data_IF_844698620331
#
_entry.id   IF_844698620331
#
_cell.length_a   1.000
_cell.length_b   1.000
_cell.length_c   1.000
_cell.angle_alpha   90.00
_cell.angle_beta   90.00
_cell.angle_gamma   90.00
#
_symmetry.space_group_name_H-M   'P 1'
#
loop_
_entity.id
_entity.type
_entity.pdbx_description
1 polymer ?
#
# COMPACT_ATOMS: atom_id res chain seq x y z
N UNK A 1 -22.58 -11.38 -34.05
CA UNK A 1 -21.35 -11.78 -34.92
C UNK A 1 -19.89 -12.91 -35.20
N UNK A 2 -20.29 -12.83 -34.10
CA UNK A 2 -18.76 -14.29 -34.21
C UNK A 2 -19.87 -15.69 -34.28
N UNK A 3 -20.71 -16.11 -33.63
CA UNK A 3 -21.96 -17.17 -33.75
C UNK A 3 -22.34 -16.85 -35.26
N UNK A 4 -22.67 -16.10 -36.48
CA UNK A 4 -23.18 -16.11 -37.40
C UNK A 4 -22.20 -16.38 -38.16
N UNK A 5 -20.96 -15.62 -37.69
CA UNK A 5 -19.73 -16.38 -39.01
C UNK A 5 -19.41 -17.64 -38.62
N UNK A 6 -19.31 -18.44 -37.26
CA UNK A 6 -19.32 -19.67 -37.44
C UNK A 6 -20.51 -20.28 -37.99
N UNK A 7 -21.55 -20.30 -37.99
CA UNK A 7 -22.53 -20.62 -38.88
C UNK A 7 -22.43 -20.58 -40.33
N UNK A 8 -22.25 -18.98 -41.21
CA UNK A 8 -21.86 -18.97 -42.09
C UNK A 8 -20.40 -19.94 -42.72
N UNK A 9 -19.01 -20.23 -41.52
CA UNK A 9 -18.38 -20.87 -41.76
C UNK A 9 -18.90 -22.57 -42.26
N UNK A 10 -19.50 -22.82 -41.15
CA UNK A 10 -20.43 -24.36 -41.38
C UNK A 10 -20.77 -24.59 -42.12
N UNK A 11 -21.81 -23.57 -43.25
CA UNK A 11 -22.77 -23.61 -44.04
C UNK A 11 -21.93 -23.58 -45.57
N UNK A 12 -21.27 -22.99 -45.75
CA UNK A 12 -20.04 -23.26 -46.41
C UNK A 12 -19.29 -24.22 -47.07
N UNK A 13 -19.05 -24.81 -45.55
CA UNK A 13 -18.21 -26.02 -45.57
C UNK A 13 -18.80 -27.53 -45.92
N UNK A 14 -20.23 -27.46 -45.38
CA UNK A 14 -20.98 -28.25 -45.92
C UNK A 14 -21.59 -28.36 -47.21
N UNK A 15 -21.77 -27.16 -47.91
CA UNK A 15 -21.77 -26.81 -49.40
C UNK A 15 -20.60 -27.56 -50.08
N UNK A 16 -19.20 -27.17 -49.61
CA UNK A 16 -17.91 -27.51 -50.44
C UNK A 16 -18.10 -28.75 -50.08
N UNK A 17 -17.96 -29.61 -48.89
CA UNK A 17 -18.25 -31.21 -49.14
C UNK A 17 -19.54 -32.10 -49.52
N UNK A 18 -19.91 -31.70 -50.33
CA UNK A 18 -20.74 -31.97 -51.41
C UNK A 18 -20.98 -31.86 -52.83
N UNK A 19 -19.73 -31.19 -53.02
CA UNK A 19 -19.22 -31.19 -54.13
C UNK A 19 -17.83 -31.46 -54.61
N UNK A 20 -17.17 -32.07 -55.18
CA UNK A 20 -15.83 -32.32 -55.55
C UNK A 20 -14.67 -31.74 -55.55
N UNK A 21 -13.81 -31.72 -54.90
CA UNK A 21 -12.88 -30.69 -54.60
C UNK A 21 -11.67 -30.77 -55.72
N UNK A 22 -11.59 -30.24 -56.66
CA UNK A 22 -10.26 -30.31 -57.31
C UNK A 22 -9.20 -29.22 -57.27
N UNK A 23 -7.98 -29.87 -56.77
CA UNK A 23 -6.77 -29.46 -56.54
C UNK A 23 -6.03 -28.55 -57.54
N UNK A 24 -6.77 -27.90 -58.48
CA UNK A 24 -6.26 -26.71 -59.42
C UNK A 24 -6.35 -25.25 -58.96
N UNK A 25 -5.55 -24.54 -59.81
CA UNK A 25 -6.32 -23.21 -59.87
C UNK A 25 -7.42 -22.45 -59.83
N UNK A 26 -8.23 -23.22 -60.96
CA UNK A 26 -9.63 -23.12 -60.66
C UNK A 26 -10.54 -23.56 -59.69
N UNK A 27 -10.10 -24.71 -59.04
CA UNK A 27 -11.05 -25.20 -57.92
C UNK A 27 -10.47 -24.87 -56.73
N UNK A 28 -9.10 -24.07 -56.69
CA UNK A 28 -9.35 -23.21 -55.59
C UNK A 28 -9.89 -21.88 -55.24
N UNK A 29 -9.68 -21.10 -56.90
CA UNK A 29 -10.57 -19.87 -56.73
C UNK A 29 -12.19 -20.35 -56.62
N UNK A 30 -12.77 -21.48 -57.16
CA UNK A 30 -14.00 -21.51 -56.47
C UNK A 30 -14.35 -21.76 -54.94
N UNK A 31 -13.15 -22.54 -54.70
CA UNK A 31 -13.25 -22.72 -53.11
C UNK A 31 -13.45 -20.90 -52.38
N UNK A 32 -12.51 -20.41 -52.88
CA UNK A 32 -12.52 -18.89 -52.18
C UNK A 32 -13.61 -17.96 -52.38
N UNK A 33 -14.21 -18.37 -53.84
CA UNK A 33 -15.46 -17.56 -54.06
C UNK A 33 -16.52 -18.15 -53.47
N UNK A 34 -16.80 -19.17 -52.66
CA UNK A 34 -17.63 -19.56 -51.99
C UNK A 34 -17.49 -18.23 -50.79
N UNK A 35 -16.48 -18.24 -49.78
CA UNK A 35 -15.90 -17.42 -48.74
C UNK A 35 -16.36 -16.06 -49.07
N UNK A 36 -15.84 -15.55 -50.43
CA UNK A 36 -15.82 -14.22 -50.51
C UNK A 36 -17.85 -13.95 -50.63
N UNK A 37 -18.60 -14.96 -50.66
CA UNK A 37 -19.62 -14.63 -50.82
C UNK A 37 -20.55 -13.58 -49.58
N UNK A 38 -19.86 -14.28 -47.91
CA UNK A 38 -19.28 -13.87 -46.37
C UNK A 38 -18.56 -12.83 -46.40
N UNK A 39 -17.72 -11.99 -47.34
CA UNK A 39 -16.38 -11.37 -46.98
C UNK A 39 -17.12 -10.73 -45.63
N UNK A 40 -17.86 -9.79 -46.00
CA UNK A 40 -18.24 -8.68 -44.83
C UNK A 40 -18.80 -9.01 -43.46
N UNK A 41 -19.07 -10.39 -43.30
CA UNK A 41 -19.73 -10.78 -42.35
C UNK A 41 -18.12 -11.26 -41.46
N UNK A 42 -17.31 -11.85 -42.17
CA UNK A 42 -16.05 -12.65 -41.83
C UNK A 42 -15.05 -11.48 -41.34
N UNK A 43 -15.26 -10.17 -42.61
CA UNK A 43 -14.08 -9.19 -41.99
C UNK A 43 -14.68 -8.36 -41.20
N UNK A 44 -16.22 -8.54 -40.67
CA UNK A 44 -16.62 -7.56 -39.31
C UNK A 44 -16.43 -8.57 -38.20
N UNK A 45 -16.27 -9.76 -38.14
CA UNK A 45 -15.82 -10.68 -36.89
C UNK A 45 -14.48 -10.70 -36.75
N UNK A 46 -13.38 -10.44 -37.32
CA UNK A 46 -11.76 -10.47 -37.14
C UNK A 46 -11.86 -9.13 -36.78
N UNK A 47 -12.65 -8.06 -36.98
CA UNK A 47 -12.49 -6.38 -37.14
C UNK A 47 -12.97 -6.43 -35.24
N UNK A 48 -14.07 -7.23 -35.38
CA UNK A 48 -14.69 -6.95 -33.79
C UNK A 48 -13.40 -8.00 -32.70
N UNK A 49 -13.10 -9.30 -32.82
CA UNK A 49 -12.24 -10.20 -32.54
C UNK A 49 -10.65 -8.92 -32.02
N UNK A 50 -9.89 -8.32 -33.12
CA UNK A 50 -9.14 -7.46 -32.83
C UNK A 50 -9.24 -6.48 -31.98
N UNK A 51 -10.63 -5.31 -32.26
CA UNK A 51 -10.77 -4.48 -31.34
C UNK A 51 -10.94 -5.21 -29.91
N UNK A 52 -11.92 -5.68 -29.38
CA UNK A 52 -11.77 -6.69 -28.28
C UNK A 52 -10.54 -6.79 -27.85
N UNK A 53 -9.83 -7.66 -28.37
CA UNK A 53 -8.00 -8.05 -28.00
C UNK A 53 -7.31 -6.26 -27.73
N UNK A 54 -7.34 -5.52 -28.84
CA UNK A 54 -6.74 -4.32 -28.07
C UNK A 54 -7.21 -3.44 -26.94
N UNK A 55 -8.74 -3.79 -26.80
CA UNK A 55 -9.04 -2.74 -25.83
C UNK A 55 -8.78 -4.06 -24.59
N UNK A 56 -8.91 -5.11 -24.84
CA UNK A 56 -8.18 -5.79 -23.44
C UNK A 56 -6.80 -5.58 -23.14
N UNK A 57 -5.90 -5.19 -24.12
CA UNK A 57 -4.64 -4.97 -23.69
C UNK A 57 -4.44 -3.56 -23.35
N UNK A 58 -5.35 -2.79 -23.70
CA UNK A 58 -5.39 -1.36 -23.55
C UNK A 58 -5.59 -1.42 -21.66
N UNK A 59 -6.90 -1.82 -21.44
CA UNK A 59 -7.12 -2.30 -20.14
C UNK A 59 -6.29 -3.11 -19.31
N UNK A 60 -5.36 -3.89 -19.80
CA UNK A 60 -3.57 -4.48 -18.81
C UNK A 60 -2.58 -3.47 -18.72
N UNK A 61 -2.65 -2.85 -19.74
CA UNK A 61 -1.45 -1.41 -19.72
C UNK A 61 -1.82 -0.58 -18.63
N UNK A 62 -2.91 -0.19 -18.61
CA UNK A 62 -3.44 0.90 -17.80
C UNK A 62 -3.52 0.23 -16.79
N UNK A 63 -3.76 -0.90 -15.85
CA UNK A 63 -3.98 -1.49 -14.44
C UNK A 63 -2.25 -1.82 -14.30
N UNK A 64 -1.40 -2.14 -15.54
CA UNK A 64 0.14 -2.03 -15.27
C UNK A 64 0.50 -1.01 -14.32
N UNK A 65 0.04 0.06 -15.02
CA UNK A 65 0.83 1.35 -15.14
C UNK A 65 0.25 2.08 -13.70
N UNK A 66 -0.88 1.99 -13.27
CA UNK A 66 -1.79 2.42 -12.24
C UNK A 66 -0.85 1.30 -10.80
N UNK A 67 -0.25 0.04 -11.11
CA UNK A 67 0.39 -0.93 -10.08
C UNK A 67 1.81 0.13 -10.10
N UNK A 68 2.62 0.37 -11.39
CA UNK A 68 3.56 0.52 -11.30
C UNK A 68 3.88 2.26 -10.75
N UNK A 69 3.02 2.53 -11.05
CA UNK A 69 3.01 4.47 -9.55
C UNK A 69 2.71 3.97 -8.60
N UNK A 70 1.80 3.22 -8.23
CA UNK A 70 1.69 2.61 -6.51
C UNK A 70 2.71 2.22 -6.17
N UNK A 71 3.88 1.62 -6.48
CA UNK A 71 4.97 0.80 -6.37
C UNK A 71 5.93 1.77 -6.14
N UNK A 72 6.35 2.35 -7.21
CA UNK A 72 6.98 3.67 -7.35
C UNK A 72 6.96 4.86 -5.91
N UNK A 73 5.34 5.12 -6.20
CA UNK A 73 5.45 5.73 -4.91
C UNK A 73 5.27 5.19 -2.76
N UNK A 74 5.39 3.85 -3.12
CA UNK A 74 5.95 3.02 -2.00
C UNK A 74 7.14 3.00 -1.95
N UNK A 75 8.31 2.92 -2.81
CA UNK A 75 9.51 2.88 -2.67
C UNK A 75 9.66 4.68 -2.07
N UNK A 76 9.16 5.49 -2.58
CA UNK A 76 9.85 6.92 -1.88
C UNK A 76 9.07 7.28 -1.13
N UNK A 77 7.81 6.55 -0.32
CA UNK A 77 7.53 6.84 0.92
C UNK A 77 8.20 5.89 1.83
N UNK A 78 8.63 4.82 1.71
CA UNK A 78 9.27 3.70 2.33
C UNK A 78 10.58 4.38 2.87
N UNK A 79 11.33 5.00 1.52
CA UNK A 79 12.92 5.68 1.72
C UNK A 79 12.66 7.02 2.72
N UNK A 80 11.56 7.70 2.82
CA UNK A 80 11.35 8.68 3.40
C UNK A 80 11.39 8.38 5.23
N UNK A 81 10.46 7.55 5.35
CA UNK A 81 10.28 6.78 6.14
C UNK A 81 11.48 5.75 7.62
N UNK A 82 11.98 4.73 6.06
CA UNK A 82 13.20 4.20 6.80
C UNK A 82 14.27 5.66 7.45
N UNK A 83 14.49 6.33 6.50
CA UNK A 83 15.18 7.45 7.03
C UNK A 83 15.33 8.07 8.22
N UNK A 84 13.70 8.29 8.68
CA UNK A 84 13.39 8.48 9.96
C UNK A 84 13.24 7.83 11.28
N UNK A 85 12.72 6.74 10.51
CA UNK A 85 13.18 5.21 11.83
C UNK A 85 14.68 4.74 12.10
N UNK A 86 15.41 5.58 10.76
CA UNK A 86 17.02 4.94 11.07
C UNK A 86 17.80 6.09 12.15
N UNK A 87 16.52 7.37 12.27
CA UNK A 87 17.75 8.21 13.83
C UNK A 87 16.88 7.73 15.02
N UNK A 88 16.05 7.08 14.89
CA UNK A 88 15.50 6.54 16.37
C UNK A 88 15.87 5.26 16.76
N UNK A 89 16.37 5.01 15.83
CA UNK A 89 16.58 2.93 16.06
C UNK A 89 17.44 2.64 17.19
N UNK A 90 18.22 3.49 17.48
CA UNK A 90 19.29 2.96 18.58
C UNK A 90 18.70 3.61 19.74
N UNK A 91 17.84 4.31 19.89
CA UNK A 91 16.99 4.43 20.91
C UNK A 91 15.58 3.29 21.37
N UNK A 92 15.62 2.76 20.40
CA UNK A 92 14.14 1.64 20.44
C UNK A 92 14.04 0.49 19.66
N UNK A 93 14.60 -0.29 19.16
CA UNK A 93 15.16 -1.04 18.45
C UNK A 93 14.03 -2.03 17.74
N UNK A 94 13.19 -2.39 19.19
CA UNK A 94 11.48 -3.03 18.67
C UNK A 94 10.70 -2.15 17.91
N UNK A 95 10.60 -0.75 18.29
CA UNK A 95 9.92 -0.16 17.49
C UNK A 95 10.13 0.32 16.25
N UNK A 96 11.81 0.13 15.33
CA UNK A 96 12.13 0.27 14.15
C UNK A 96 11.51 -1.38 13.65
N UNK A 97 11.82 -2.29 14.47
CA UNK A 97 11.42 -3.81 13.98
C UNK A 97 10.02 -3.81 13.68
N UNK A 98 8.87 -3.08 14.87
CA UNK A 98 7.22 -3.45 14.55
C UNK A 98 6.75 -2.70 13.47
N UNK A 99 7.85 -1.25 13.38
CA UNK A 99 7.10 -0.17 12.16
C UNK A 99 7.43 -1.30 10.77
N UNK A 100 8.30 -1.85 10.85
CA UNK A 100 8.79 -2.14 9.04
C UNK A 100 7.71 -3.42 9.38
N UNK A 101 7.50 -3.87 10.04
CA UNK A 101 6.34 -5.28 9.68
C UNK A 101 5.13 -4.30 9.40
N UNK A 102 4.45 -3.41 9.52
CA UNK A 102 3.22 -2.96 9.27
C UNK A 102 3.36 -2.31 7.87
N UNK A 103 4.37 -1.60 7.48
CA UNK A 103 5.05 -0.33 6.56
C UNK A 103 3.95 -0.69 5.21
N UNK A 104 4.12 -1.60 4.55
CA UNK A 104 3.15 -1.49 3.71
C UNK A 104 1.91 -1.50 4.06
N UNK A 105 1.13 -2.35 4.60
CA UNK A 105 -0.46 -2.06 5.11
C UNK A 105 -0.60 -0.58 5.81
N UNK A 106 0.21 -0.21 6.32
CA UNK A 106 0.18 1.58 6.81
C UNK A 106 0.06 2.37 4.91
N UNK A 107 1.10 2.12 4.36
CA UNK A 107 0.88 2.71 3.09
C UNK A 107 0.30 2.69 2.35
N UNK A 108 -0.49 1.61 2.35
CA UNK A 108 -2.11 0.87 1.33
C UNK A 108 -3.24 2.16 2.34
N UNK A 109 -3.22 2.21 3.37
CA UNK A 109 -4.41 2.61 4.18
C UNK A 109 -4.27 4.29 4.19
N UNK A 110 -2.48 4.74 3.87
CA UNK A 110 -2.88 6.43 3.70
C UNK A 110 -2.49 6.74 1.82
N UNK A 111 -2.30 5.72 1.05
CA UNK A 111 -2.40 6.01 -0.14
C UNK A 111 -3.76 6.65 -0.65
N UNK A 112 -3.92 7.52 -1.72
CA UNK A 112 -2.91 7.74 -2.23
C UNK A 112 -2.70 9.29 -1.41
N UNK A 113 -3.07 9.69 -1.12
CA UNK A 113 -2.87 11.29 -0.20
C UNK A 113 -2.03 11.49 0.98
N UNK A 114 -1.80 10.73 1.51
CA UNK A 114 -0.90 10.60 2.53
C UNK A 114 -1.04 11.35 3.97
N UNK A 115 -2.23 11.59 3.98
CA UNK A 115 -2.47 12.44 4.80
C UNK A 115 -3.31 12.16 5.98
N UNK A 116 -3.54 12.68 6.83
CA UNK A 116 -5.05 12.49 7.66
C UNK A 116 -6.08 13.51 8.20
N UNK A 117 -7.24 13.35 7.53
CA UNK A 117 -8.44 14.45 7.10
C UNK A 117 -9.14 14.79 8.47
N UNK A 118 -8.90 13.98 9.64
CA UNK A 118 -9.76 14.23 10.67
C UNK A 118 -9.36 12.92 11.95
N UNK A 119 -9.65 13.60 13.26
CA UNK A 119 -9.12 12.86 14.42
C UNK A 119 -10.07 11.66 14.69
N UNK A 120 -10.93 10.79 14.19
CA UNK A 120 -11.51 9.87 13.88
C UNK A 120 -10.75 8.59 13.27
N UNK A 121 -10.21 9.38 11.79
CA UNK A 121 -9.08 8.68 10.84
C UNK A 121 -7.80 8.38 11.63
N UNK A 122 -7.38 9.32 12.61
CA UNK A 122 -5.57 9.10 13.17
C UNK A 122 -6.07 7.89 13.96
N UNK A 123 -7.34 8.07 14.82
CA UNK A 123 -7.37 7.06 15.77
C UNK A 123 -7.67 5.18 15.82
N UNK A 124 -8.45 5.65 13.98
CA UNK A 124 -8.69 4.07 14.08
C UNK A 124 -7.41 3.64 13.24
N UNK A 125 -6.05 3.98 12.81
CA UNK A 125 -4.93 3.86 12.12
C UNK A 125 -4.29 3.47 13.55
N UNK A 126 -4.26 4.35 14.50
CA UNK A 126 -3.18 4.30 15.94
C UNK A 126 -4.01 3.41 16.52
N UNK A 127 -4.85 2.50 16.72
CA UNK A 127 -5.58 2.04 17.47
C UNK A 127 -4.89 0.61 16.41
N UNK A 128 -5.55 0.49 15.44
CA UNK A 128 -5.24 -0.92 14.56
C UNK A 128 -3.53 -0.99 14.64
N UNK A 129 -2.51 -0.42 14.67
CA UNK A 129 -1.17 -0.69 14.44
C UNK A 129 -0.57 -0.38 15.53
N UNK A 130 -0.52 0.49 16.25
CA UNK A 130 0.47 1.27 17.38
C UNK A 130 -0.42 0.93 19.05
N UNK A 131 -1.53 1.24 18.91
CA UNK A 131 -2.14 1.26 20.76
C UNK A 131 -1.49 0.28 21.83
N UNK A 132 -1.77 -1.08 21.66
CA UNK A 132 -1.38 -2.36 21.66
C UNK A 132 0.02 -2.23 22.23
N UNK A 133 1.17 -1.88 21.30
CA UNK A 133 2.15 -1.80 21.23
C UNK A 133 3.32 -0.75 21.73
N UNK A 134 2.22 0.47 22.35
CA UNK A 134 2.71 1.58 23.13
C UNK A 134 3.22 1.47 24.41
N UNK A 135 3.33 0.21 24.81
CA UNK A 135 3.80 0.33 26.49
C UNK A 135 5.03 -0.86 26.07
N UNK A 136 5.20 -1.85 24.80
CA UNK A 136 6.46 -2.60 24.72
C UNK A 136 7.44 -1.48 24.00
N UNK A 137 7.02 -0.25 23.46
CA UNK A 137 8.06 0.63 22.94
C UNK A 137 8.48 1.99 24.30
N UNK A 138 7.50 1.77 24.66
CA UNK A 138 7.98 2.79 25.95
C UNK A 138 8.82 1.99 27.03
N UNK A 139 8.89 0.77 27.27
CA UNK A 139 9.52 -0.33 28.20
C UNK A 139 11.06 -0.70 27.52
N UNK A 140 11.01 -0.67 25.94
CA UNK A 140 12.27 -1.02 25.27
C UNK A 140 13.19 0.49 25.03
N UNK A 141 12.46 1.76 25.64
CA UNK A 141 13.32 2.61 25.21
C UNK A 141 14.24 3.05 26.36
N UNK A 142 15.33 2.89 25.74
CA UNK A 142 17.27 3.12 26.60
C UNK A 142 17.08 4.30 27.71
N UNK A 143 16.27 5.60 27.60
CA UNK A 143 16.14 6.24 28.26
C UNK A 143 15.48 6.21 29.69
N UNK A 144 14.26 5.12 29.16
CA UNK A 144 13.11 4.90 30.20
C UNK A 144 14.00 3.93 30.95
N UNK A 145 14.55 2.78 30.82
CA UNK A 145 15.43 2.21 31.23
C UNK A 145 16.79 2.69 32.00
N UNK A 146 17.33 3.72 31.78
CA UNK A 146 18.32 4.48 32.34
C UNK A 146 18.21 5.25 33.48
N UNK A 147 16.59 5.36 33.31
CA UNK A 147 15.76 6.21 34.47
C UNK A 147 15.34 5.63 35.38
N UNK A 148 15.49 4.29 35.48
CA UNK A 148 14.93 3.19 35.76
C UNK A 148 12.97 3.05 36.05
N UNK A 149 12.69 3.66 34.78
CA UNK A 149 11.08 3.56 34.69
C UNK A 149 10.06 4.51 35.74
N UNK A 150 11.28 5.80 36.14
CA UNK A 150 10.25 6.42 36.70
C UNK A 150 10.03 7.62 35.93
N UNK A 151 8.47 8.30 36.15
CA UNK A 151 8.18 9.63 35.27
C UNK A 151 8.52 10.76 36.23
N UNK A 152 8.52 11.86 35.71
CA UNK A 152 8.21 13.38 36.20
C UNK A 152 6.70 13.65 35.97
N UNK A 153 6.17 13.51 35.62
CA UNK A 153 4.58 14.05 35.58
C UNK A 153 3.71 12.68 34.40
N UNK A 154 1.96 12.34 35.24
CA UNK A 154 1.55 11.49 33.99
C UNK A 154 1.54 11.64 32.35
N UNK A 155 1.80 12.83 32.32
CA UNK A 155 1.78 12.80 30.74
C UNK A 155 3.44 13.19 30.14
N UNK A 156 3.76 12.52 30.87
CA UNK A 156 5.47 12.68 29.83
C UNK A 156 5.56 11.00 29.05
N UNK A 157 6.00 11.06 28.28
CA UNK A 157 6.58 9.82 28.02
C UNK A 157 8.29 9.81 27.67
N UNK A 158 8.84 9.13 27.05
CA UNK A 158 10.09 8.88 27.13
C UNK A 158 10.26 8.74 25.39
N UNK A 159 9.53 8.12 24.93
CA UNK A 159 9.28 7.93 23.19
C UNK A 159 8.36 8.07 22.76
N UNK A 160 7.33 9.12 22.83
CA UNK A 160 5.90 9.35 22.44
C UNK A 160 6.83 10.68 21.33
N UNK A 161 7.69 11.71 21.58
CA UNK A 161 8.47 12.64 20.47
C UNK A 161 8.59 11.67 19.15
N UNK A 162 9.63 10.62 19.69
CA UNK A 162 10.17 10.12 18.68
C UNK A 162 8.97 9.43 17.95
N UNK A 163 8.89 8.88 18.58
CA UNK A 163 7.13 8.13 17.68
C UNK A 163 6.35 9.31 16.61
N UNK A 164 5.87 10.07 17.80
CA UNK A 164 5.41 11.44 16.05
C UNK A 164 6.45 11.82 15.45
N UNK A 165 7.24 12.17 15.57
CA UNK A 165 8.65 12.18 14.00
C UNK A 165 8.61 11.11 13.26
N UNK A 166 8.58 9.88 13.60
CA UNK A 166 8.38 8.64 12.54
C UNK A 166 6.89 9.03 11.58
N UNK A 167 6.08 8.93 12.63
CA UNK A 167 4.42 8.78 11.98
C UNK A 167 4.11 9.98 11.37
N UNK A 168 4.36 11.25 11.90
CA UNK A 168 3.75 12.35 11.35
C UNK A 168 5.21 12.66 10.19
N UNK A 169 6.13 12.25 10.32
CA UNK A 169 7.23 12.43 9.41
C UNK A 169 7.04 11.05 7.83
N UNK A 170 6.20 10.15 8.09
CA UNK A 170 5.37 9.05 7.05
C UNK A 170 4.31 10.23 6.18
N UNK A 171 3.81 11.34 7.07
CA UNK A 171 3.03 11.88 6.14
C UNK A 171 3.30 13.01 5.28
N UNK A 172 2.83 13.09 3.85
CA UNK A 172 3.59 14.03 3.08
C UNK A 172 2.53 15.04 2.39
N UNK A 173 0.92 15.29 3.17
CA UNK A 173 -0.02 15.35 2.15
C UNK A 173 -0.42 16.60 3.53
N UNK A 174 -1.58 17.36 3.41
CA UNK A 174 -1.92 18.20 4.31
C UNK A 174 -2.75 17.55 5.46
N UNK A 175 -2.58 17.78 6.70
CA UNK A 175 -3.11 17.26 7.84
C UNK A 175 -4.45 18.08 8.23
N UNK A 176 -5.10 17.27 9.16
CA UNK A 176 -6.23 18.44 10.03
C UNK A 176 -5.02 19.13 11.04
N UNK A 177 -5.97 19.83 11.55
CA UNK A 177 -5.64 20.58 13.03
C UNK A 177 -5.36 20.24 13.70
N UNK A 178 -4.02 20.47 14.53
CA UNK A 178 -3.72 19.51 15.99
C UNK A 178 -3.57 17.66 16.11
N UNK A 179 -3.07 17.56 14.35
CA UNK A 179 -2.94 15.98 14.70
C UNK A 179 -1.61 15.62 15.26
N UNK A 180 -0.56 16.73 15.14
CA UNK A 180 0.14 15.86 16.39
C UNK A 180 0.02 15.82 18.09
N UNK A 181 -0.72 16.95 18.57
CA UNK A 181 -1.11 16.81 19.62
C UNK A 181 -2.35 15.73 19.87
N UNK A 182 -3.06 15.50 19.21
CA UNK A 182 -4.19 14.22 19.75
C UNK A 182 -3.24 13.31 19.36
N UNK A 183 -2.03 12.71 18.54
CA UNK A 183 -1.61 12.01 18.36
C UNK A 183 -0.45 11.65 19.89
N UNK A 184 -0.34 12.51 20.00
CA UNK A 184 0.76 12.36 21.34
C UNK A 184 -0.39 11.87 22.53
N UNK A 185 -1.19 12.78 22.84
CA UNK A 185 -2.61 12.37 24.09
C UNK A 185 -2.91 10.82 23.38
N UNK A 186 -3.37 10.68 22.36
CA UNK A 186 -3.55 9.05 22.08
C UNK A 186 -2.52 7.74 22.13
N UNK A 187 -0.58 8.92 22.02
CA UNK A 187 0.04 7.86 22.72
C UNK A 187 0.41 8.19 24.44
N UNK A 188 0.25 8.58 24.69
CA UNK A 188 0.27 8.99 26.42
C UNK A 188 -1.31 8.06 26.95
N UNK A 189 -2.02 8.89 26.59
CA UNK A 189 -3.29 7.21 27.12
C UNK A 189 -3.08 6.01 26.82
N UNK A 190 -2.45 5.18 25.40
CA UNK A 190 -2.49 3.90 25.45
C UNK A 190 -0.90 3.72 26.19
N UNK A 191 -0.17 4.18 27.14
CA UNK A 191 0.71 4.00 28.44
C UNK A 191 -0.19 3.08 29.74
N UNK A 192 0.37 2.64 30.57
CA UNK A 192 0.26 1.59 31.54
C UNK A 192 0.05 3.28 32.75
N UNK A 193 -1.34 2.51 33.32
CA UNK A 193 -1.52 3.87 34.28
C UNK A 193 -1.26 3.59 35.56
N UNK A 194 -0.58 1.96 36.27
CA UNK A 194 0.19 2.01 37.10
C UNK A 194 2.02 2.55 36.70
N UNK A 195 2.40 3.56 35.88
CA UNK A 195 3.38 4.51 35.78
C UNK A 195 4.14 4.63 37.26
N UNK A 196 5.53 4.88 37.72
CA UNK A 196 5.70 5.43 38.77
C UNK A 196 6.19 6.61 38.83
N UNK A 197 5.16 7.62 39.04
CA UNK A 197 5.64 9.07 38.61
C UNK A 197 5.93 9.78 40.20
N UNK A 198 6.98 9.97 39.80
CA UNK A 198 8.05 10.87 41.21
C UNK A 198 9.00 12.05 40.41
N UNK A 199 8.35 13.36 40.44
CA UNK A 199 9.25 14.16 39.78
C UNK A 199 10.62 14.31 41.05
N UNK A 200 10.68 13.90 42.37
CA UNK A 200 12.18 13.96 42.71
C UNK A 200 12.98 12.97 42.04
N UNK A 201 12.64 11.90 42.48
CA UNK A 201 13.23 10.44 42.16
C UNK A 201 13.35 10.34 40.57
N UNK A 202 12.42 10.77 39.55
CA UNK A 202 12.84 11.60 38.25
C UNK A 202 14.34 12.24 38.24
N UNK A 203 14.26 13.37 38.78
CA UNK A 203 15.25 14.41 38.91
C UNK A 203 16.58 13.46 39.25
N UNK A 204 16.71 12.93 40.47
CA UNK A 204 17.72 12.43 40.78
C UNK A 204 18.27 11.03 39.93
N UNK A 205 17.58 10.34 39.09
CA UNK A 205 17.31 9.26 38.18
C UNK A 205 18.58 10.01 36.95
N UNK A 206 17.44 10.84 36.24
CA UNK A 206 18.34 11.88 35.40
C UNK A 206 19.99 12.21 35.65
N UNK A 207 19.81 12.77 36.77
CA UNK A 207 21.27 13.53 36.69
C UNK A 207 22.20 11.97 37.45
N UNK A 208 21.84 11.01 37.38
CA UNK A 208 23.09 10.00 37.83
C UNK A 208 22.83 9.34 36.20
N UNK A 209 22.00 9.22 35.69
CA UNK A 209 22.21 9.06 33.54
C UNK A 209 22.99 9.75 32.95
N UNK A 210 22.87 11.41 33.07
CA UNK A 210 23.56 12.09 32.72
C UNK A 210 25.41 12.31 33.25
N UNK A 211 25.28 11.75 34.62
CA UNK A 211 26.65 11.89 34.71
C UNK A 211 27.39 10.97 34.23
N UNK A 212 26.74 9.43 34.19
CA UNK A 212 27.48 8.09 34.23
C UNK A 212 27.75 7.89 32.45
N UNK A 213 26.79 8.44 31.34
CA UNK A 213 26.60 8.14 30.03
C UNK A 213 27.32 9.41 29.31
N UNK A 214 28.12 10.21 30.04
CA UNK A 214 29.65 10.80 29.10
C UNK A 214 30.23 9.72 29.11
#
# INVERSE_FOLDING_TARGET
MFVLSSIAFFSIQKMLFRNHFEFSPDGINFYINQFAKYNGLFAATITLIVAYYGIERLRAAERANIDKVRLDRYSDWKTITDARLDVVKDENPLFRREFINIRYQLFEDLYPAFSIESKKQLQTLFNKYFAALVPAFESNNKKQQGFGATYQSPDQSYFGQNFLFVFLGSLTGKNYENVGEDLLEMYVASLPSNRFIDPVAYQIAAQNYFKFKQ
#
